data_IF_800865316896
#
_entry.id   IF_800865316896
#
_cell.length_a   1.000
_cell.length_b   1.000
_cell.length_c   1.000
_cell.angle_alpha   90.00
_cell.angle_beta   90.00
_cell.angle_gamma   90.00
#
_symmetry.space_group_name_H-M   'P 1'
#
loop_
_entity.id
_entity.type
_entity.pdbx_description
1 polymer ?
#
# COMPACT_ATOMS: atom_id res chain seq x y z
N UNK A 1 -51.52 36.79 9.05
CA UNK A 1 -50.85 37.34 7.98
C UNK A 1 -49.39 37.35 7.61
N UNK A 2 -48.31 36.39 8.67
CA UNK A 2 -47.03 36.67 8.36
C UNK A 2 -46.54 35.21 7.68
N UNK A 3 -47.65 33.91 7.17
CA UNK A 3 -47.41 32.87 6.63
C UNK A 3 -47.22 32.79 5.18
N UNK A 4 -47.73 34.14 4.30
CA UNK A 4 -48.47 34.11 3.47
C UNK A 4 -47.07 35.06 2.35
N UNK A 5 -46.68 36.07 3.42
CA UNK A 5 -45.09 36.28 2.76
C UNK A 5 -44.31 36.30 2.39
N UNK A 6 -43.59 35.03 3.71
CA UNK A 6 -42.75 34.26 3.55
C UNK A 6 -42.53 33.05 2.43
N UNK A 7 -43.48 32.64 1.87
CA UNK A 7 -43.72 31.37 1.00
C UNK A 7 -42.80 31.88 -0.37
N UNK A 8 -42.67 32.75 -0.70
CA UNK A 8 -41.66 33.30 -1.78
C UNK A 8 -40.10 32.91 -1.74
N UNK A 9 -39.85 33.06 -0.26
CA UNK A 9 -38.68 33.38 0.35
C UNK A 9 -38.09 31.52 0.26
N UNK A 10 -39.32 30.50 1.04
CA UNK A 10 -39.05 29.50 0.97
C UNK A 10 -39.06 29.07 -0.52
N UNK A 11 -39.54 29.09 -1.69
CA UNK A 11 -39.26 28.89 -3.06
C UNK A 11 -38.03 29.31 -3.59
N UNK A 12 -37.57 30.83 -2.86
CA UNK A 12 -36.45 31.56 -3.65
C UNK A 12 -34.72 30.97 -3.03
N UNK A 13 -35.02 29.90 -2.37
CA UNK A 13 -34.06 29.01 -1.50
C UNK A 13 -33.95 28.09 -2.85
N UNK A 14 -32.55 27.66 -3.36
CA UNK A 14 -32.77 26.53 -4.45
C UNK A 14 -32.93 25.38 -3.14
N UNK A 15 -34.33 24.87 -3.48
CA UNK A 15 -34.56 23.83 -2.61
C UNK A 15 -34.52 22.26 -4.15
N UNK A 16 -34.32 22.39 -5.06
CA UNK A 16 -33.70 21.49 -6.08
C UNK A 16 -33.09 22.02 -7.54
N UNK A 17 -31.90 22.41 -6.88
CA UNK A 17 -30.73 22.50 -7.90
C UNK A 17 -30.30 21.28 -7.98
N UNK A 18 -30.78 19.94 -8.82
CA UNK A 18 -29.72 19.09 -8.54
C UNK A 18 -28.67 18.97 -8.56
N UNK A 19 -27.98 20.09 -10.12
CA UNK A 19 -26.68 20.78 -10.51
C UNK A 19 -26.11 21.26 -8.79
N UNK A 20 -26.43 21.86 -8.13
CA UNK A 20 -25.73 22.35 -7.37
C UNK A 20 -24.69 21.28 -5.77
N UNK A 21 -25.69 20.49 -5.69
CA UNK A 21 -25.75 19.15 -5.01
C UNK A 21 -24.66 18.04 -5.33
N UNK A 22 -24.52 18.16 -7.03
CA UNK A 22 -23.85 17.13 -7.70
C UNK A 22 -22.25 17.65 -7.36
N UNK A 23 -22.24 18.93 -7.51
CA UNK A 23 -20.35 19.64 -7.41
C UNK A 23 -20.11 19.47 -6.12
N UNK A 24 -20.10 18.77 -5.35
CA UNK A 24 -19.01 17.93 -4.05
C UNK A 24 -19.36 16.94 -3.97
N UNK A 25 -19.42 16.11 -5.20
CA UNK A 25 -18.75 14.63 -5.17
C UNK A 25 -18.02 14.16 -6.03
N UNK A 26 -16.71 14.98 -6.23
CA UNK A 26 -15.57 14.45 -6.86
C UNK A 26 -15.67 13.20 -6.27
N UNK A 27 -16.25 12.42 -7.70
CA UNK A 27 -16.21 10.29 -7.85
C UNK A 27 -14.52 10.51 -7.39
N UNK A 28 -14.65 10.31 -5.96
CA UNK A 28 -13.07 9.80 -5.70
C UNK A 28 -13.77 8.06 -6.04
N UNK A 29 -13.54 7.59 -7.36
CA UNK A 29 -13.57 6.13 -7.60
C UNK A 29 -12.36 5.10 -6.70
N UNK A 30 -12.48 4.92 -5.24
CA UNK A 30 -12.32 4.71 -4.92
C UNK A 30 -12.26 2.53 -5.30
N UNK A 31 -10.92 2.38 -6.34
CA UNK A 31 -10.86 1.37 -7.09
C UNK A 31 -10.02 1.01 -8.02
N UNK A 32 -9.21 2.47 -8.62
CA UNK A 32 -8.23 2.43 -9.60
C UNK A 32 -7.41 0.96 -9.64
N UNK A 33 -7.44 -0.13 -10.46
CA UNK A 33 -6.34 -0.89 -10.28
C UNK A 33 -5.66 -0.47 -11.19
N UNK A 34 -4.27 -0.73 -11.44
CA UNK A 34 -3.18 -0.65 -12.02
C UNK A 34 -3.02 -1.74 -12.80
N UNK A 35 -3.71 -1.73 -13.87
CA UNK A 35 -3.70 -2.84 -15.16
C UNK A 35 -2.86 -3.14 -16.12
N UNK A 36 -1.70 -4.41 -16.19
CA UNK A 36 -0.61 -4.28 -17.72
C UNK A 36 -1.90 -5.05 -18.63
N UNK A 37 -1.91 -4.66 -19.56
CA UNK A 37 -2.77 -5.71 -21.20
C UNK A 37 -1.59 -6.10 -21.59
N UNK A 38 -1.53 -7.34 -21.60
CA UNK A 38 -0.52 -8.30 -22.45
C UNK A 38 -1.39 -9.07 -23.31
N UNK A 39 -1.67 -8.81 -24.13
CA UNK A 39 -1.93 -9.33 -25.35
C UNK A 39 -3.98 -9.35 -24.79
N UNK A 40 -4.39 -10.77 -24.47
CA UNK A 40 -5.83 -11.17 -23.75
C UNK A 40 -5.31 -11.42 -22.03
N UNK A 41 -4.62 -10.90 -21.78
CA UNK A 41 -4.47 -11.25 -20.12
C UNK A 41 -4.09 -10.03 -19.57
N UNK A 42 -5.14 -9.89 -18.02
CA UNK A 42 -5.05 -8.37 -17.22
C UNK A 42 -4.73 -8.69 -16.31
N UNK A 43 -2.82 -8.39 -16.23
CA UNK A 43 -1.96 -8.49 -15.04
C UNK A 43 -2.55 -7.05 -13.72
N UNK A 44 -2.75 -7.41 -12.74
CA UNK A 44 -2.22 -6.54 -11.64
C UNK A 44 -1.29 -6.03 -11.12
N UNK A 45 -0.68 -4.72 -12.16
CA UNK A 45 0.78 -4.48 -12.17
C UNK A 45 0.97 -3.72 -11.04
N UNK A 46 0.06 -3.55 -10.09
CA UNK A 46 0.07 -2.62 -8.82
C UNK A 46 1.59 -3.47 -7.82
N UNK A 47 0.80 -5.36 -7.98
CA UNK A 47 1.11 -5.86 -6.75
C UNK A 47 2.21 -6.34 -6.79
N UNK A 48 2.36 -6.57 -9.26
CA UNK A 48 4.18 -7.00 -9.12
C UNK A 48 4.62 -6.09 -9.04
N UNK A 49 4.78 -4.29 -9.10
CA UNK A 49 5.48 -3.06 -8.60
C UNK A 49 6.00 -3.33 -6.97
N UNK A 50 4.70 -3.40 -6.48
CA UNK A 50 5.07 -3.81 -4.53
C UNK A 50 5.91 -4.44 -4.12
N UNK A 51 5.85 -6.01 -4.93
CA UNK A 51 6.50 -7.05 -4.34
C UNK A 51 7.99 -6.71 -5.17
N UNK A 52 8.15 -6.09 -6.14
CA UNK A 52 9.31 -6.30 -6.84
C UNK A 52 10.12 -5.36 -6.17
N UNK A 53 9.55 -4.06 -5.68
CA UNK A 53 10.54 -2.94 -4.92
C UNK A 53 10.88 -3.36 -3.62
N UNK A 54 9.57 -4.41 -2.71
CA UNK A 54 9.70 -5.01 -0.86
C UNK A 54 11.19 -5.85 -1.45
N UNK A 55 11.15 -6.91 -2.62
CA UNK A 55 12.21 -7.66 -2.92
C UNK A 55 13.19 -6.74 -3.22
N UNK A 56 13.29 -6.10 -4.04
CA UNK A 56 14.54 -5.33 -4.46
C UNK A 56 15.12 -4.56 -3.41
N UNK A 57 14.77 -3.90 -2.20
CA UNK A 57 14.94 -3.68 -1.05
C UNK A 57 15.42 -4.54 -0.20
N UNK A 58 14.97 -5.66 -0.30
CA UNK A 58 15.24 -6.62 0.87
C UNK A 58 16.90 -7.39 0.48
N UNK A 59 16.78 -7.51 -0.66
CA UNK A 59 18.04 -7.71 -1.58
C UNK A 59 19.17 -7.28 -1.86
N UNK A 60 18.73 -5.60 -1.37
CA UNK A 60 20.14 -4.74 -1.43
C UNK A 60 20.40 -4.28 -0.17
N UNK A 61 19.37 -4.71 0.76
CA UNK A 61 20.01 -4.72 2.18
C UNK A 61 21.10 -5.80 2.46
N UNK A 62 20.49 -7.07 2.07
CA UNK A 62 21.41 -8.31 2.20
C UNK A 62 22.39 -8.58 1.57
N UNK A 63 22.41 -7.91 0.37
CA UNK A 63 24.05 -7.71 -0.25
C UNK A 63 24.83 -6.48 0.26
N UNK A 64 24.19 -5.73 0.68
CA UNK A 64 25.18 -4.26 1.17
C UNK A 64 25.86 -4.83 2.67
N UNK A 65 25.22 -5.70 3.19
CA UNK A 65 25.20 -6.18 4.90
C UNK A 65 26.37 -7.32 4.62
N UNK A 66 26.41 -8.16 3.63
CA UNK A 66 27.34 -8.86 3.17
C UNK A 66 28.67 -8.90 2.53
N UNK A 67 28.36 -7.65 1.55
CA UNK A 67 29.75 -7.50 0.94
C UNK A 67 31.25 -7.13 1.20
N UNK A 68 31.01 -7.01 2.54
CA UNK A 68 32.18 -6.89 3.74
C UNK A 68 32.18 -6.96 4.46
N UNK A 69 32.38 -8.27 5.01
CA UNK A 69 31.96 -9.10 6.56
C UNK A 69 33.55 -9.03 7.03
N UNK A 70 33.52 -8.42 8.35
CA UNK A 70 34.55 -8.22 9.22
C UNK A 70 34.05 -9.46 10.53
N UNK A 71 35.38 -9.51 10.72
CA UNK A 71 35.28 -10.83 12.19
C UNK A 71 34.64 -10.26 13.59
N UNK A 72 34.63 -8.95 13.74
CA UNK A 72 33.89 -8.65 14.75
C UNK A 72 32.50 -7.82 13.95
N UNK A 73 31.55 -8.07 13.94
CA UNK A 73 30.46 -7.82 13.14
C UNK A 73 30.07 -6.32 13.54
N UNK A 74 29.67 -5.64 12.76
CA UNK A 74 28.82 -4.25 13.22
C UNK A 74 27.86 -3.90 11.81
N UNK A 75 27.15 -2.79 12.50
CA UNK A 75 26.31 -2.65 11.41
C UNK A 75 25.41 -3.38 10.97
N UNK A 76 25.02 -3.38 9.60
CA UNK A 76 23.98 -4.16 8.80
C UNK A 76 24.93 -5.32 9.09
N UNK A 77 25.69 -5.83 9.17
CA UNK A 77 26.65 -7.18 9.19
C UNK A 77 25.61 -7.74 10.53
N UNK A 78 25.72 -7.32 11.59
CA UNK A 78 24.91 -7.91 13.17
C UNK A 78 23.62 -8.16 12.85
N UNK A 79 22.80 -7.10 12.04
CA UNK A 79 21.04 -7.18 11.94
C UNK A 79 20.99 -8.48 11.44
N UNK A 80 21.69 -9.00 10.24
CA UNK A 80 21.62 -9.95 9.30
C UNK A 80 22.30 -11.37 10.06
N UNK A 81 23.52 -10.85 10.65
CA UNK A 81 23.86 -12.25 11.27
C UNK A 81 22.35 -12.74 12.73
N UNK A 82 22.25 -11.72 13.25
CA UNK A 82 21.08 -11.72 14.48
C UNK A 82 19.59 -12.27 13.78
N UNK A 83 19.54 -11.94 12.60
CA UNK A 83 18.66 -12.53 11.57
C UNK A 83 18.53 -13.73 11.14
N UNK A 84 19.59 -14.35 10.87
CA UNK A 84 19.75 -15.58 10.31
C UNK A 84 19.94 -16.99 11.58
N UNK A 85 20.90 -16.38 12.58
CA UNK A 85 20.52 -17.10 13.85
C UNK A 85 19.07 -17.60 14.04
N UNK A 86 18.46 -16.66 14.33
CA UNK A 86 16.87 -16.74 14.73
C UNK A 86 16.06 -17.44 13.65
N UNK A 87 16.65 -16.78 12.71
CA UNK A 87 15.82 -17.84 11.95
C UNK A 87 16.16 -19.33 11.67
N UNK A 88 16.91 -19.42 11.89
CA UNK A 88 17.95 -21.04 11.76
C UNK A 88 17.34 -21.68 13.38
N UNK A 89 17.44 -20.81 14.06
CA UNK A 89 17.32 -21.67 15.70
C UNK A 89 15.61 -22.07 15.66
N UNK A 90 14.68 -21.21 14.80
CA UNK A 90 13.22 -20.97 14.56
C UNK A 90 13.01 -22.64 13.96
N UNK A 91 13.60 -22.33 12.72
CA UNK A 91 13.70 -23.92 11.56
C UNK A 91 13.99 -24.93 12.56
N UNK A 92 14.77 -25.10 13.90
CA UNK A 92 15.59 -26.19 14.11
C UNK A 92 14.35 -26.77 15.10
N UNK A 93 13.92 -25.51 16.56
CA UNK A 93 12.77 -25.90 17.03
C UNK A 93 11.44 -26.37 16.28
N UNK A 94 11.38 -25.45 15.69
CA UNK A 94 10.03 -25.77 14.60
C UNK A 94 9.91 -26.91 13.88
N UNK A 95 11.20 -27.40 12.98
CA UNK A 95 10.58 -28.41 11.87
C UNK A 95 11.87 -29.63 11.82
N UNK A 96 12.73 -29.49 13.05
CA UNK A 96 13.54 -30.20 13.68
C UNK A 96 15.48 -30.23 13.03
N UNK A 97 15.87 -31.14 13.16
CA UNK A 97 17.65 -30.89 13.65
C UNK A 97 18.15 -31.12 11.62
N UNK A 98 17.47 -31.53 10.84
CA UNK A 98 18.19 -32.05 9.51
C UNK A 98 17.69 -30.36 8.62
N UNK A 99 17.43 -29.41 9.10
CA UNK A 99 17.28 -28.19 8.43
C UNK A 99 18.70 -27.62 8.82
#
# INVERSE_FOLDING_TARGET
MLLQTLLPLAEALPASDPELVVEESHGLEIGQHFYWHLGQLDLHGQIFLSSWILIGALLSIVVAGTRRMERKPGGLQNLLEFLWDYIRNLSREQIGEAA
#
